data_IF_316627219494
#
_entry.id   IF_316627219494
#
_cell.length_a   1.000
_cell.length_b   1.000
_cell.length_c   1.000
_cell.angle_alpha   90.00
_cell.angle_beta   90.00
_cell.angle_gamma   90.00
#
_symmetry.space_group_name_H-M   'P 1'
#
loop_
_entity.id
_entity.type
_entity.pdbx_description
1 polymer ?
#
# COMPACT_ATOMS: atom_id res chain seq x y z
N UNK A 1 -0.15 -8.81 12.20
CA UNK A 1 0.66 -8.67 11.18
C UNK A 1 1.08 -9.46 9.86
N UNK A 2 1.45 -10.82 10.08
CA UNK A 2 1.35 -11.94 9.65
C UNK A 2 0.31 -12.12 8.16
N UNK A 3 -1.37 -11.76 8.39
CA UNK A 3 -2.07 -11.91 7.21
C UNK A 3 -1.66 -10.71 6.27
N UNK A 4 -1.49 -9.23 6.61
CA UNK A 4 -1.47 -8.24 6.05
C UNK A 4 -0.27 -8.05 4.96
N UNK A 5 1.47 -8.79 5.44
CA UNK A 5 2.18 -8.91 4.79
C UNK A 5 1.83 -9.93 3.63
N UNK A 6 0.95 -11.07 3.61
CA UNK A 6 0.68 -12.60 2.89
C UNK A 6 -0.14 -11.09 1.97
N UNK A 7 -0.87 -10.67 2.35
CA UNK A 7 -1.94 -10.09 1.51
C UNK A 7 -1.00 -8.73 0.68
N UNK A 8 -0.16 -8.24 0.94
CA UNK A 8 0.81 -7.45 0.27
C UNK A 8 1.73 -8.27 -0.53
N UNK A 9 2.26 -9.56 -0.61
CA UNK A 9 2.83 -10.52 -1.34
C UNK A 9 1.61 -10.94 -2.60
N UNK A 10 0.99 -11.14 -2.18
CA UNK A 10 -0.50 -11.09 -3.24
C UNK A 10 -0.70 -10.20 -4.42
N UNK A 11 -1.07 -9.09 -3.44
CA UNK A 11 -1.16 -8.03 -4.12
C UNK A 11 -0.22 -7.21 -5.04
N UNK A 12 1.16 -7.16 -4.67
CA UNK A 12 2.16 -7.53 -5.59
C UNK A 12 2.57 -8.26 -6.62
N UNK A 13 1.95 -9.82 -6.27
CA UNK A 13 2.48 -10.54 -6.93
C UNK A 13 1.01 -10.59 -8.68
N UNK A 14 0.50 -10.38 -7.91
CA UNK A 14 -1.37 -10.90 -9.07
C UNK A 14 -2.27 -9.30 -9.29
N UNK A 15 -1.83 -7.99 -8.61
CA UNK A 15 -2.25 -6.76 -8.52
C UNK A 15 -2.29 -6.62 -10.28
N UNK A 16 -1.34 -6.60 -10.76
CA UNK A 16 -1.90 -6.31 -12.52
C UNK A 16 -2.78 -6.95 -12.98
N UNK A 17 -4.00 -8.38 -12.45
CA UNK A 17 -4.53 -9.00 -13.27
C UNK A 17 -6.37 -8.01 -12.99
N UNK A 18 -7.15 -7.51 -13.52
CA UNK A 18 -7.92 -6.66 -13.35
C UNK A 18 -8.62 -7.26 -12.43
N UNK A 19 -9.72 -8.42 -12.01
CA UNK A 19 -10.17 -8.58 -10.95
C UNK A 19 -9.24 -8.44 -9.37
N UNK A 20 -8.21 -8.66 -9.30
CA UNK A 20 -7.70 -8.81 -8.23
C UNK A 20 -7.10 -7.09 -8.42
N UNK A 21 -6.89 -6.48 -8.81
CA UNK A 21 -7.21 -4.29 -8.91
C UNK A 21 -7.98 -3.91 -8.74
N UNK A 22 -9.55 -4.43 -9.16
CA UNK A 22 -10.75 -4.12 -8.55
C UNK A 22 -11.03 -4.36 -7.07
N UNK A 23 -11.02 -5.79 -7.03
CA UNK A 23 -10.61 -5.79 -5.52
C UNK A 23 -10.30 -5.43 -4.54
N UNK A 24 -9.23 -5.26 -4.68
CA UNK A 24 -7.62 -3.90 -3.95
C UNK A 24 -8.59 -3.07 -3.75
N UNK A 25 -8.16 -2.16 -4.93
CA UNK A 25 -9.26 -0.91 -5.08
C UNK A 25 -10.58 -0.79 -3.92
N UNK A 26 -11.67 -1.74 -4.34
CA UNK A 26 -12.65 -1.84 -2.80
C UNK A 26 -11.74 -2.24 -1.63
N UNK A 27 -10.65 -3.12 -1.65
CA UNK A 27 -10.06 -2.97 -0.17
C UNK A 27 -9.61 -2.24 0.55
N UNK A 28 -8.95 -0.92 -0.43
CA UNK A 28 -8.40 0.58 0.27
C UNK A 28 -9.43 0.91 0.80
N UNK A 29 -10.78 1.36 0.25
CA UNK A 29 -11.64 1.85 0.78
C UNK A 29 -12.41 1.35 2.11
N UNK A 30 -12.24 0.26 2.51
CA UNK A 30 -13.14 -0.69 3.66
C UNK A 30 -11.88 -0.87 4.72
N UNK A 31 -10.52 -1.18 4.61
CA UNK A 31 -9.92 -1.25 5.31
C UNK A 31 -9.20 -0.27 5.95
N UNK A 32 -9.15 -0.21 7.56
CA UNK A 32 -9.22 1.28 8.29
C UNK A 32 -7.63 1.76 7.60
N UNK A 33 -7.03 2.88 7.69
CA UNK A 33 -6.06 3.28 7.48
C UNK A 33 -4.80 3.14 8.48
N UNK A 34 -5.20 2.49 9.44
CA UNK A 34 -4.56 2.39 10.78
C UNK A 34 -3.51 0.92 10.42
N UNK A 35 -3.96 0.06 9.27
CA UNK A 35 -3.68 -1.21 9.19
C UNK A 35 -2.58 -1.24 7.91
N UNK A 36 -3.11 -0.28 7.04
CA UNK A 36 -1.83 0.56 6.26
C UNK A 36 -0.28 1.16 7.00
N UNK A 37 -0.56 1.45 7.73
CA UNK A 37 0.39 2.15 8.15
C UNK A 37 1.21 1.29 9.08
N UNK A 38 0.59 0.04 9.58
CA UNK A 38 1.52 -0.99 9.77
C UNK A 38 2.49 -1.53 8.83
N UNK A 39 2.15 -1.35 8.11
CA UNK A 39 3.37 -2.06 6.75
C UNK A 39 3.14 -0.84 5.67
N UNK A 40 3.46 0.28 6.00
CA UNK A 40 4.14 1.42 5.32
C UNK A 40 5.64 1.25 4.93
N UNK A 41 6.48 1.14 5.34
CA UNK A 41 7.47 1.44 4.90
C UNK A 41 7.45 -0.36 3.77
N UNK A 42 7.05 -1.48 3.55
CA UNK A 42 7.17 -2.12 2.59
C UNK A 42 6.06 -1.51 1.11
N UNK A 43 5.16 -1.03 1.62
CA UNK A 43 4.76 0.04 0.67
C UNK A 43 5.24 0.69 -0.32
N UNK A 44 6.07 1.40 0.56
CA UNK A 44 7.19 2.73 0.30
C UNK A 44 8.38 2.06 -0.53
N UNK A 45 8.89 0.72 -0.30
CA UNK A 45 9.81 0.20 -0.94
C UNK A 45 8.91 -0.53 -2.37
N UNK A 46 8.24 -0.39 -2.28
CA UNK A 46 7.69 -0.62 -3.65
C UNK A 46 7.39 0.15 -4.36
N UNK A 47 7.40 1.09 -4.35
CA UNK A 47 6.85 2.35 -5.39
C UNK A 47 7.63 2.90 -6.40
N UNK A 48 8.63 2.12 -6.32
CA UNK A 48 9.78 2.09 -8.09
C UNK A 48 9.73 0.69 -8.55
N UNK A 49 8.86 -0.08 -8.09
CA UNK A 49 8.66 -1.61 -8.76
C UNK A 49 8.19 -1.15 -10.59
N UNK A 50 9.04 -2.38 -11.19
CA UNK A 50 8.24 -2.06 -12.70
C UNK A 50 7.08 -2.13 -12.74
N UNK A 51 5.88 -2.52 -12.44
CA UNK A 51 4.57 -3.03 -12.37
C UNK A 51 4.05 -1.21 -12.03
N UNK A 52 3.36 -0.86 -13.25
CA UNK A 52 2.90 0.86 -13.06
C UNK A 52 1.45 0.53 -12.40
N UNK A 53 0.93 -0.44 -12.79
CA UNK A 53 -0.62 -0.65 -12.11
C UNK A 53 -0.67 -0.75 -10.71
N UNK A 54 0.18 -1.45 -10.16
CA UNK A 54 0.70 -1.69 -8.65
C UNK A 54 1.09 -0.67 -8.03
N UNK A 55 2.08 -0.17 -8.83
CA UNK A 55 3.01 1.69 -8.57
C UNK A 55 1.95 2.55 -8.36
N UNK A 56 0.66 2.55 -9.36
CA UNK A 56 0.06 3.61 -9.13
C UNK A 56 -1.01 3.51 -8.04
N UNK A 57 -1.45 2.22 -7.70
CA UNK A 57 -2.56 1.69 -6.87
C UNK A 57 -1.25 2.16 -5.04
N UNK A 58 -0.41 1.89 -5.34
CA UNK A 58 0.40 2.16 -4.15
C UNK A 58 0.44 3.80 -3.37
N UNK A 59 0.54 4.52 -4.90
CA UNK A 59 0.57 6.18 -5.09
C UNK A 59 -0.86 6.14 -3.99
N UNK A 60 -1.62 5.70 -4.71
CA UNK A 60 -2.69 6.75 -4.53
C UNK A 60 -3.37 6.57 -3.19
N UNK A 61 -3.10 4.81 -2.22
CA UNK A 61 -3.05 4.54 -1.09
C UNK A 61 -2.23 5.68 0.03
N UNK A 62 -0.83 5.73 -0.36
CA UNK A 62 0.30 6.62 0.13
C UNK A 62 -0.39 8.04 0.53
N UNK A 63 -1.45 8.97 -0.64
CA UNK A 63 -1.35 10.60 -0.79
C UNK A 63 -2.94 9.94 0.33
N UNK A 64 -3.55 8.84 0.56
CA UNK A 64 -4.79 8.99 1.14
C UNK A 64 -4.14 8.88 2.87
N UNK A 65 -3.14 8.15 3.28
CA UNK A 65 -2.73 7.83 4.05
C UNK A 65 -1.95 9.35 4.78
N UNK A 66 -1.23 10.03 3.74
CA UNK A 66 -0.65 11.27 3.79
C UNK A 66 -1.42 12.05 4.78
N UNK A 67 -3.14 11.92 3.92
CA UNK A 67 -3.73 12.85 4.27
C UNK A 67 -4.82 12.95 5.74
N UNK A 68 -4.69 11.82 5.97
CA UNK A 68 -5.23 11.28 7.23
C UNK A 68 -4.01 11.37 8.18
N UNK A 69 -3.21 11.09 7.94
CA UNK A 69 -2.10 10.97 8.69
C UNK A 69 -0.58 11.99 8.45
N UNK A 70 -0.63 13.00 8.18
CA UNK A 70 0.98 13.49 7.82
C UNK A 70 2.01 13.22 8.43
N UNK A 71 2.23 12.93 9.71
CA UNK A 71 3.28 12.30 10.40
C UNK A 71 3.88 11.26 10.07
N UNK A 72 3.08 10.15 9.31
CA UNK A 72 3.66 8.78 8.99
C UNK A 72 4.28 8.62 8.23
N UNK A 73 4.13 9.61 7.09
CA UNK A 73 5.38 9.64 6.02
C UNK A 73 6.76 10.42 6.58
N UNK A 74 6.65 11.19 7.36
CA UNK A 74 8.17 11.27 8.45
C UNK A 74 8.65 10.15 9.16
N UNK A 75 8.03 9.20 9.43
CA UNK A 75 8.63 8.16 9.81
C UNK A 75 9.47 7.04 9.41
N UNK A 76 9.43 7.14 8.03
CA UNK A 76 10.36 6.03 7.04
C UNK A 76 11.52 6.86 7.31
N UNK A 77 11.68 8.14 7.34
CA UNK A 77 13.03 8.67 7.21
C UNK A 77 13.99 8.69 8.53
N UNK A 78 13.18 8.27 9.89
CA UNK A 78 13.98 8.69 10.81
C UNK A 78 14.41 7.15 11.26
N UNK A 79 13.80 6.10 10.69
CA UNK A 79 14.87 4.76 10.81
C UNK A 79 15.53 4.29 9.83
N UNK A 80 15.42 4.63 8.44
CA UNK A 80 16.34 4.27 7.27
C UNK A 80 17.54 4.92 7.84
#
# INVERSE_FOLDING_TARGET
LQYTLRLLIFWFEYGQYHEVYEVITEGNRIVPIEIWLYVLPQLIARTDSSKPVVNKLIRHLLIDVDRQHPQALMYPLIVA
#
